data_IF_551596409560
#
_entry.id   IF_551596409560
#
_cell.length_a   1.000
_cell.length_b   1.000
_cell.length_c   1.000
_cell.angle_alpha   90.00
_cell.angle_beta   90.00
_cell.angle_gamma   90.00
#
_symmetry.space_group_name_H-M   'P 1'
#
loop_
_entity.id
_entity.type
_entity.pdbx_description
1 polymer ?
#
# COMPACT_ATOMS: atom_id res chain seq x y z
N UNK A 1 -12.73 -8.92 0.18
CA UNK A 1 -13.14 -7.25 0.58
C UNK A 1 -14.42 -7.13 1.25
N UNK A 2 -14.40 -6.21 1.65
CA UNK A 2 -16.06 -5.28 2.42
C UNK A 2 -16.91 -5.08 1.20
N UNK A 3 -18.47 -5.11 1.75
CA UNK A 3 -19.37 -5.38 0.87
C UNK A 3 -19.30 -4.08 -0.54
N UNK A 4 -18.90 -3.09 0.13
CA UNK A 4 -19.23 -1.74 -0.37
C UNK A 4 -17.70 -1.27 -0.99
N UNK A 5 -16.94 -2.11 -1.01
CA UNK A 5 -16.24 -2.15 -2.10
C UNK A 5 -15.98 -2.91 -2.92
N UNK A 6 -16.64 -3.97 -2.74
CA UNK A 6 -16.99 -5.15 -3.90
C UNK A 6 -18.18 -4.70 -4.91
N UNK A 7 -19.30 -4.25 -4.41
CA UNK A 7 -20.04 -3.62 -5.26
C UNK A 7 -19.91 -2.36 -6.27
N UNK A 8 -19.12 -1.54 -5.44
CA UNK A 8 -18.49 -0.34 -6.18
C UNK A 8 -17.32 -0.64 -7.49
N UNK A 9 -16.42 -1.81 -7.33
CA UNK A 9 -15.64 -2.39 -8.14
C UNK A 9 -16.68 -3.67 -9.38
N UNK A 10 -17.32 -4.03 -8.65
CA UNK A 10 -18.47 -5.10 -9.39
C UNK A 10 -19.10 -3.65 -10.72
N UNK A 11 -19.33 -2.84 -10.56
CA UNK A 11 -20.10 -1.57 -10.85
C UNK A 11 -19.00 -1.23 -12.42
N UNK A 12 -17.90 -1.19 -12.41
CA UNK A 12 -17.15 -1.00 -12.88
C UNK A 12 -16.70 -1.97 -14.15
N UNK A 13 -17.12 -3.25 -14.41
CA UNK A 13 -17.50 -3.71 -14.80
C UNK A 13 -15.65 -4.04 -15.96
N UNK A 14 -14.80 -3.97 -15.11
CA UNK A 14 -13.36 -4.24 -15.40
C UNK A 14 -13.17 -5.41 -15.85
N UNK A 15 -12.16 -5.11 -17.16
CA UNK A 15 -11.59 -6.60 -17.96
C UNK A 15 -10.56 -7.02 -17.46
N UNK A 16 -10.23 -8.05 -17.42
CA UNK A 16 -9.17 -9.01 -17.07
C UNK A 16 -9.34 -9.10 -15.04
N UNK A 17 -10.23 -8.52 -14.36
CA UNK A 17 -10.33 -8.24 -12.83
C UNK A 17 -11.60 -9.10 -12.32
N UNK A 18 -11.48 -10.02 -11.43
CA UNK A 18 -12.61 -11.10 -10.79
C UNK A 18 -11.89 -10.25 -9.07
N UNK A 19 -13.15 -10.26 -8.81
CA UNK A 19 -13.52 -9.88 -7.36
C UNK A 19 -13.48 -11.09 -6.04
N UNK A 20 -12.84 -11.31 -4.98
CA UNK A 20 -13.05 -12.18 -4.42
C UNK A 20 -13.72 -11.47 -3.00
N UNK A 21 -14.82 -12.59 -2.62
CA UNK A 21 -15.32 -11.71 -0.81
C UNK A 21 -14.78 -12.02 -0.20
N UNK A 22 -15.05 -11.43 1.10
CA UNK A 22 -14.30 -12.34 2.42
C UNK A 22 -15.07 -13.31 2.85
N UNK A 23 -16.29 -13.78 2.09
CA UNK A 23 -16.73 -15.04 2.64
C UNK A 23 -16.42 -16.11 1.60
N UNK A 24 -15.87 -16.01 0.26
CA UNK A 24 -15.26 -16.88 -0.60
C UNK A 24 -13.90 -17.53 -0.31
N UNK A 25 -12.92 -16.21 0.45
CA UNK A 25 -11.83 -16.79 0.93
C UNK A 25 -12.30 -17.64 2.55
N UNK A 26 -12.72 -17.11 2.90
CA UNK A 26 -13.13 -18.01 4.33
C UNK A 26 -13.63 -19.16 4.24
N UNK A 27 -14.21 -19.64 3.00
CA UNK A 27 -14.94 -20.95 2.49
C UNK A 27 -13.89 -21.76 1.95
N UNK A 28 -12.93 -21.13 1.64
CA UNK A 28 -11.44 -21.52 0.33
C UNK A 28 -10.61 -22.25 2.13
N UNK A 29 -10.44 -21.20 2.94
CA UNK A 29 -9.71 -21.68 4.36
C UNK A 29 -9.94 -21.46 5.64
N UNK A 30 -10.56 -22.44 5.94
CA UNK A 30 -11.40 -22.38 7.12
C UNK A 30 -10.35 -22.33 8.22
N UNK A 31 -9.54 -22.55 8.38
CA UNK A 31 -8.76 -22.13 9.48
C UNK A 31 -8.30 -20.86 9.62
N UNK A 32 -8.03 -19.86 8.66
CA UNK A 32 -8.12 -18.43 8.37
C UNK A 32 -10.14 -17.85 9.42
N UNK A 33 -10.85 -18.43 8.99
CA UNK A 33 -12.02 -18.46 9.14
C UNK A 33 -11.85 -18.72 10.83
N UNK A 34 -10.75 -19.59 11.52
CA UNK A 34 -11.19 -19.71 13.00
C UNK A 34 -10.67 -18.56 13.45
N UNK A 35 -9.24 -18.46 13.13
CA UNK A 35 -8.92 -16.92 13.79
C UNK A 35 -8.89 -15.68 14.15
N UNK A 36 -10.02 -15.41 13.24
CA UNK A 36 -10.64 -14.51 12.70
C UNK A 36 -11.36 -13.64 14.24
N UNK A 37 -11.49 -14.43 14.96
CA UNK A 37 -12.02 -14.05 16.50
C UNK A 37 -11.15 -13.61 17.46
N UNK A 38 -10.09 -13.82 17.19
CA UNK A 38 -8.69 -13.65 18.14
C UNK A 38 -7.80 -12.48 17.42
N UNK A 39 -8.55 -12.08 16.23
CA UNK A 39 -7.45 -10.88 15.37
C UNK A 39 -8.39 -9.78 15.19
N UNK A 40 -7.94 -8.69 15.46
CA UNK A 40 -7.98 -7.74 15.50
C UNK A 40 -8.69 -6.94 13.82
N UNK A 41 -9.59 -6.42 13.33
CA UNK A 41 -9.77 -5.93 12.32
C UNK A 41 -8.52 -5.89 11.03
N UNK A 42 -7.01 -5.38 11.51
CA UNK A 42 -5.95 -5.21 10.94
C UNK A 42 -5.28 -6.13 11.00
N UNK A 43 -5.08 -6.95 12.13
CA UNK A 43 -4.00 -8.14 12.11
C UNK A 43 -4.83 -9.14 11.21
N UNK A 44 -6.30 -9.10 11.17
CA UNK A 44 -6.69 -10.20 10.25
C UNK A 44 -6.63 -9.99 8.98
N UNK A 45 -6.78 -8.57 8.45
CA UNK A 45 -5.73 -8.25 6.96
C UNK A 45 -4.76 -8.63 6.70
N UNK A 46 -3.93 -8.64 7.90
CA UNK A 46 -2.47 -9.18 8.04
C UNK A 46 -2.40 -10.78 7.35
N UNK A 47 -2.83 -10.96 8.35
CA UNK A 47 -3.23 -12.72 8.02
C UNK A 47 -3.68 -13.25 6.45
N UNK A 48 -4.84 -12.62 6.24
CA UNK A 48 -5.67 -12.85 4.91
C UNK A 48 -4.39 -12.68 3.86
N UNK A 49 -3.17 -12.31 3.87
CA UNK A 49 -1.95 -12.24 2.17
C UNK A 49 -1.75 -13.41 2.21
N UNK A 50 -1.37 -14.82 3.02
CA UNK A 50 -1.19 -15.60 2.27
C UNK A 50 -1.87 -16.62 1.81
N UNK A 51 -3.14 -16.44 2.56
CA UNK A 51 -4.50 -17.69 2.31
C UNK A 51 -4.76 -17.04 1.16
N UNK A 52 -5.17 -15.88 0.39
CA UNK A 52 -5.73 -15.37 -0.53
C UNK A 52 -4.33 -15.25 -2.26
N UNK A 53 -3.09 -15.32 -1.31
CA UNK A 53 -2.30 -15.69 -2.64
C UNK A 53 -2.64 -17.38 -2.63
N UNK A 54 -2.61 -18.14 -1.85
CA UNK A 54 -2.99 -19.59 -2.41
C UNK A 54 -4.17 -19.76 -3.12
N UNK A 55 -4.77 -18.98 -2.62
CA UNK A 55 -6.36 -19.19 -3.15
C UNK A 55 -6.41 -18.58 -4.59
N UNK A 56 -5.79 -18.04 -5.32
CA UNK A 56 -5.59 -17.47 -6.56
C UNK A 56 -4.61 -18.24 -7.19
N UNK A 57 -3.82 -19.07 -6.87
CA UNK A 57 -3.11 -19.78 -7.10
C UNK A 57 -3.91 -20.94 -7.55
N UNK A 58 -4.16 -21.41 -6.33
CA UNK A 58 -5.41 -22.92 -6.34
C UNK A 58 -6.41 -22.54 -7.64
N UNK A 59 -7.05 -21.71 -7.19
CA UNK A 59 -8.27 -21.45 -8.76
C UNK A 59 -7.66 -21.16 -9.64
N UNK A 60 -6.60 -20.55 -10.10
CA UNK A 60 -6.14 -20.30 -11.35
C UNK A 60 -5.62 -21.22 -12.18
N UNK A 61 -5.48 -22.24 -12.29
CA UNK A 61 -4.93 -23.40 -12.62
C UNK A 61 -3.87 -22.89 -13.74
N UNK A 62 -4.22 -22.14 -14.76
CA UNK A 62 -3.30 -21.60 -15.91
C UNK A 62 -2.01 -20.52 -15.46
N UNK A 63 -2.28 -19.90 -13.90
CA UNK A 63 -1.39 -19.09 -13.24
C UNK A 63 -0.10 -19.90 -12.65
N UNK A 64 1.19 -19.83 -13.03
CA UNK A 64 2.49 -20.04 -12.90
C UNK A 64 2.81 -19.20 -11.77
N UNK A 65 2.50 -18.19 -11.52
CA UNK A 65 2.44 -17.24 -10.37
C UNK A 65 1.91 -16.25 -9.78
N UNK A 66 1.76 -15.89 -8.08
CA UNK A 66 0.77 -15.03 -7.61
C UNK A 66 1.53 -13.97 -7.71
N UNK A 67 1.68 -12.35 -7.91
CA UNK A 67 1.86 -11.49 -6.97
C UNK A 67 1.06 -10.56 -6.02
N UNK A 68 1.26 -10.55 -4.89
CA UNK A 68 0.33 -9.60 -3.94
C UNK A 68 1.31 -8.46 -3.71
N UNK A 69 -0.05 -7.30 -3.98
CA UNK A 69 -0.08 -6.07 -4.21
C UNK A 69 -1.13 -4.89 -3.05
N UNK A 70 -0.12 -4.16 -1.90
CA UNK A 70 -0.86 -3.61 -1.37
C UNK A 70 -1.95 -2.64 -2.07
N UNK A 71 -3.00 -2.02 -1.32
CA UNK A 71 -4.38 -1.19 -2.26
C UNK A 71 -3.24 0.35 -2.69
N UNK A 72 -2.55 0.66 -1.42
CA UNK A 72 -1.70 1.83 -1.39
C UNK A 72 -0.51 2.05 -2.43
N UNK A 73 -0.28 0.74 -3.53
CA UNK A 73 0.71 1.25 -4.34
C UNK A 73 0.43 1.76 -5.83
N UNK A 74 1.23 2.24 -6.49
CA UNK A 74 0.50 2.51 -7.75
C UNK A 74 2.25 2.58 -8.64
N UNK A 75 2.23 2.40 -9.34
CA UNK A 75 2.47 1.71 -10.81
C UNK A 75 3.19 3.26 -11.57
N UNK A 76 4.54 3.20 -11.64
CA UNK A 76 4.84 4.32 -12.44
C UNK A 76 5.48 3.90 -13.62
N UNK A 77 5.65 2.89 -13.89
CA UNK A 77 6.01 1.97 -15.01
C UNK A 77 5.57 0.56 -15.12
N UNK A 78 6.08 -0.33 -16.17
CA UNK A 78 5.60 -1.69 -16.10
C UNK A 78 6.03 -2.79 -14.87
N UNK A 79 5.92 -3.34 -14.35
CA UNK A 79 6.47 -3.76 -13.49
C UNK A 79 6.79 -5.25 -14.06
N UNK A 80 6.91 -5.53 -15.46
CA UNK A 80 7.85 -6.66 -16.46
C UNK A 80 8.96 -7.13 -16.35
N UNK A 81 9.58 -5.85 -15.89
CA UNK A 81 11.34 -5.46 -15.67
C UNK A 81 11.54 -6.80 -14.00
N UNK A 82 10.50 -6.97 -13.55
CA UNK A 82 10.60 -7.24 -12.13
C UNK A 82 10.94 -8.89 -12.39
N UNK A 83 9.83 -9.30 -13.14
CA UNK A 83 9.47 -10.93 -13.48
C UNK A 83 10.60 -11.23 -14.61
N UNK A 84 11.20 -10.55 -15.40
CA UNK A 84 12.34 -10.64 -15.72
C UNK A 84 13.48 -11.34 -15.28
N UNK A 85 13.81 -10.15 -14.32
CA UNK A 85 15.21 -9.53 -13.18
C UNK A 85 14.63 -10.88 -12.47
N UNK A 86 14.00 -11.84 -11.99
CA UNK A 86 13.53 -12.43 -11.35
C UNK A 86 13.82 -14.05 -11.93
N UNK A 87 13.85 -14.28 -13.19
CA UNK A 87 14.64 -15.09 -13.76
C UNK A 87 13.80 -16.85 -13.10
N UNK A 88 14.78 -17.48 -13.50
CA UNK A 88 14.15 -19.16 -12.43
C UNK A 88 14.06 -19.07 -11.43
N UNK A 89 13.99 -17.83 -10.38
CA UNK A 89 13.87 -17.58 -8.95
C UNK A 89 12.20 -18.15 -8.64
N UNK A 90 12.08 -18.72 -7.36
CA UNK A 90 10.90 -19.10 -7.12
C UNK A 90 9.73 -18.18 -5.92
N UNK A 91 10.38 -17.42 -5.21
CA UNK A 91 9.94 -16.21 -4.49
C UNK A 91 10.55 -14.69 -4.73
N UNK A 92 9.99 -13.82 -4.77
CA UNK A 92 10.79 -12.41 -5.07
C UNK A 92 9.84 -11.73 -3.12
N UNK A 93 11.20 -10.92 -2.82
CA UNK A 93 11.01 -9.91 -2.25
C UNK A 93 11.40 -8.52 -2.15
N UNK A 94 10.42 -8.04 -1.40
CA UNK A 94 11.24 -6.23 -1.50
C UNK A 94 11.86 -6.37 -0.14
N UNK A 95 12.79 -5.68 0.13
CA UNK A 95 13.31 -4.86 1.23
C UNK A 95 13.02 -3.66 1.76
N UNK A 96 12.69 -3.04 2.90
CA UNK A 96 12.02 -1.50 3.26
C UNK A 96 13.90 -0.84 2.86
N UNK A 97 15.05 -1.67 2.99
CA UNK A 97 16.09 -0.15 2.66
C UNK A 97 16.11 1.19 3.62
N UNK A 98 16.01 0.48 4.78
CA UNK A 98 16.02 1.61 5.75
C UNK A 98 17.61 1.85 5.63
N UNK A 99 17.54 3.40 5.88
CA UNK A 99 18.79 4.27 6.42
C UNK A 99 19.21 3.92 7.61
N UNK A 100 20.67 4.11 7.59
CA UNK A 100 21.21 3.40 8.85
C UNK A 100 20.96 4.22 10.16
N UNK A 101 20.15 5.52 10.22
CA UNK A 101 19.71 6.09 11.02
C UNK A 101 18.06 5.75 11.41
N UNK A 102 17.82 4.53 10.55
CA UNK A 102 16.59 4.40 10.76
C UNK A 102 16.47 2.42 11.10
N UNK A 103 17.93 2.19 11.00
CA UNK A 103 17.73 0.55 11.09
C UNK A 103 17.40 0.13 12.71
N UNK A 104 16.87 0.78 13.87
CA UNK A 104 16.11 0.21 14.51
C UNK A 104 14.25 -0.20 14.05
N UNK A 105 13.92 0.40 13.25
CA UNK A 105 12.54 0.03 12.23
C UNK A 105 12.80 -1.20 11.90
N UNK A 106 13.80 -1.58 11.42
CA UNK A 106 14.08 -3.28 11.43
C UNK A 106 13.34 -4.40 12.43
N UNK A 107 12.65 -3.72 13.28
CA UNK A 107 12.04 -4.20 14.47
C UNK A 107 10.40 -4.84 14.01
N UNK A 108 10.31 -4.13 12.81
CA UNK A 108 8.86 -4.40 12.14
C UNK A 108 9.18 -5.28 11.04
N UNK A 109 10.36 -5.66 10.73
CA UNK A 109 11.06 -6.19 9.48
C UNK A 109 11.75 -5.35 8.49
N UNK A 110 13.17 -6.25 8.52
CA UNK A 110 13.56 -5.85 6.88
C UNK A 110 13.51 -5.76 5.71
N UNK A 111 12.02 -6.88 5.97
CA UNK A 111 11.42 -6.91 4.17
C UNK A 111 10.14 -6.56 4.31
N UNK A 112 9.21 -5.78 2.96
CA UNK A 112 7.63 -5.22 3.03
C UNK A 112 6.83 -6.42 2.30
N UNK A 113 5.65 -6.43 3.27
CA UNK A 113 5.32 -7.24 3.26
C UNK A 113 3.65 -6.58 1.40
N UNK A 114 4.19 -5.20 1.40
CA UNK A 114 3.33 -5.11 -0.02
C UNK A 114 3.52 -5.21 -0.82
N UNK A 115 4.69 -6.04 -1.13
CA UNK A 115 4.77 -6.34 -2.69
C UNK A 115 5.53 -8.11 -2.58
N UNK A 116 5.16 -8.71 -2.98
CA UNK A 116 5.35 -10.13 -2.77
C UNK A 116 5.07 -10.76 -3.69
N UNK A 117 5.78 -12.12 -4.17
CA UNK A 117 5.61 -13.08 -5.77
C UNK A 117 5.83 -14.63 -4.89
N UNK A 118 5.38 -15.10 -5.77
CA UNK A 118 5.70 -16.74 -5.08
C UNK A 118 4.87 -17.44 -6.59
N UNK A 119 6.12 -18.02 -7.37
CA UNK A 119 5.92 -19.10 -8.44
C UNK A 119 5.17 -20.67 -7.77
N UNK A 120 4.08 -21.17 -8.68
CA UNK A 120 3.64 -22.32 -8.52
C UNK A 120 4.97 -23.58 -8.94
N UNK A 121 5.96 -23.50 -8.13
CA UNK A 121 6.56 -24.68 -7.89
C UNK A 121 7.16 -25.06 -6.67
N UNK A 122 7.51 -25.85 -6.40
CA UNK A 122 8.14 -26.65 -4.94
C UNK A 122 7.95 -25.79 -4.14
N UNK A 123 9.19 -24.38 -3.84
CA UNK A 123 9.98 -23.83 -3.43
C UNK A 123 8.83 -22.85 -3.13
N UNK A 124 8.54 -22.47 -4.43
CA UNK A 124 7.37 -20.80 -3.76
C UNK A 124 5.97 -21.27 -2.79
N UNK A 125 5.15 -22.63 -3.33
CA UNK A 125 4.33 -23.09 -2.67
C UNK A 125 4.81 -23.35 -1.10
N UNK A 126 5.75 -24.13 -1.11
CA UNK A 126 6.27 -24.59 0.59
C UNK A 126 6.61 -23.16 1.25
N UNK A 127 7.28 -22.11 0.86
CA UNK A 127 7.34 -20.43 1.38
C UNK A 127 6.24 -20.06 1.64
N UNK A 128 4.88 -20.40 0.74
CA UNK A 128 3.96 -19.09 0.80
C UNK A 128 3.10 -20.02 2.09
N UNK A 129 3.00 -22.01 2.12
CA UNK A 129 2.44 -22.45 2.95
C UNK A 129 2.65 -21.92 4.12
N UNK A 130 4.28 -22.34 4.18
CA UNK A 130 4.86 -21.69 6.10
C UNK A 130 4.29 -20.59 6.27
N UNK A 131 4.61 -19.32 5.17
CA UNK A 131 3.86 -18.06 5.76
C UNK A 131 2.37 -18.03 6.06
N UNK A 132 1.93 -18.74 5.38
CA UNK A 132 0.42 -18.98 6.13
C UNK A 132 0.34 -19.50 7.19
N UNK A 133 1.26 -20.46 7.57
CA UNK A 133 0.74 -21.27 8.51
C UNK A 133 1.70 -20.49 9.65
N UNK A 134 2.31 -19.74 9.76
CA UNK A 134 3.10 -18.29 10.60
C UNK A 134 2.05 -17.39 11.35
N UNK A 135 1.02 -17.39 10.23
CA UNK A 135 0.01 -16.23 10.10
C UNK A 135 -0.77 -16.16 10.84
N UNK A 136 -1.35 -17.68 11.01
CA UNK A 136 -2.49 -18.61 11.63
C UNK A 136 -1.86 -18.63 12.76
N UNK A 137 -1.08 -19.04 13.23
CA UNK A 137 -0.10 -19.64 14.42
C UNK A 137 -0.40 -17.87 15.02
N UNK A 138 0.40 -17.01 14.31
CA UNK A 138 0.53 -15.87 15.33
C UNK A 138 0.81 -14.57 14.27
N UNK A 139 -0.33 -13.62 14.37
CA UNK A 139 -0.24 -12.71 13.60
C UNK A 139 -0.70 -11.31 14.14
N UNK A 140 0.49 -10.37 15.19
CA UNK A 140 -0.14 -8.81 15.73
C UNK A 140 0.72 -7.61 15.36
N UNK A 141 -0.39 -6.82 15.78
CA UNK A 141 0.45 -5.53 15.01
C UNK A 141 1.51 -4.88 16.92
N UNK A 142 1.49 -5.80 17.65
CA UNK A 142 2.67 -5.64 18.61
C UNK A 142 3.92 -6.17 18.27
N UNK A 143 5.11 -5.63 18.27
CA UNK A 143 6.15 -5.79 17.93
C UNK A 143 7.00 -6.64 18.76
N UNK A 144 6.95 -7.88 18.51
CA UNK A 144 7.78 -9.03 19.25
C UNK A 144 9.46 -9.54 18.78
N UNK A 145 10.46 -9.77 19.34
CA UNK A 145 12.01 -9.48 18.94
C UNK A 145 11.67 -10.36 17.41
N UNK A 146 11.41 -11.56 17.42
CA UNK A 146 10.87 -12.11 16.33
C UNK A 146 9.78 -11.87 15.42
N UNK A 147 8.78 -11.26 16.07
CA UNK A 147 7.67 -11.69 14.89
C UNK A 147 7.00 -9.80 15.06
N UNK A 148 6.07 -9.72 14.31
CA UNK A 148 5.62 -8.22 14.00
C UNK A 148 4.83 -8.57 12.60
N UNK A 149 3.36 -8.46 12.57
CA UNK A 149 2.14 -9.09 11.87
C UNK A 149 2.77 -10.07 10.50
N UNK A 150 2.09 -10.01 9.56
CA UNK A 150 2.45 -10.70 8.47
C UNK A 150 4.11 -10.65 8.27
N UNK A 151 4.39 -9.77 8.25
CA UNK A 151 5.78 -8.71 7.98
C UNK A 151 7.00 -9.31 8.23
N UNK A 152 7.17 -9.17 9.07
CA UNK A 152 8.29 -9.75 10.12
C UNK A 152 8.87 -11.10 9.68
N UNK A 153 8.06 -12.20 9.25
CA UNK A 153 8.18 -13.36 8.94
C UNK A 153 9.26 -13.73 7.89
N UNK A 154 8.93 -12.41 7.09
CA UNK A 154 9.69 -12.69 5.64
C UNK A 154 10.92 -12.64 5.89
N UNK A 155 11.79 -11.91 6.72
CA UNK A 155 13.48 -11.52 7.35
C UNK A 155 13.66 -13.13 7.35
N UNK A 156 13.16 -14.78 7.47
CA UNK A 156 13.68 -16.00 7.79
C UNK A 156 13.43 -16.30 6.08
N UNK A 157 12.90 -15.73 4.95
CA UNK A 157 12.49 -16.48 3.62
C UNK A 157 13.79 -16.80 3.12
N UNK A 158 14.79 -16.24 3.18
CA UNK A 158 16.10 -16.51 2.03
C UNK A 158 17.24 -17.38 3.00
N UNK A 159 16.86 -17.63 4.81
CA UNK A 159 17.32 -18.44 5.43
C UNK A 159 17.04 -19.79 5.72
N UNK A 160 15.64 -20.11 5.41
CA UNK A 160 14.52 -21.55 5.34
C UNK A 160 13.97 -21.95 3.73
N UNK A 161 14.41 -21.21 2.55
CA UNK A 161 13.89 -21.36 1.85
C UNK A 161 15.30 -20.93 0.44
N UNK A 162 15.01 -22.05 -0.40
CA UNK A 162 16.18 -21.88 -1.57
C UNK A 162 14.82 -21.31 -2.78
N UNK A 163 15.44 -20.49 -4.04
CA UNK A 163 15.58 -19.56 -4.28
C UNK A 163 14.71 -17.93 -4.31
N UNK A 164 14.79 -18.05 -2.97
CA UNK A 164 14.32 -16.92 -2.94
C UNK A 164 15.46 -15.45 -3.60
N UNK A 165 14.76 -14.47 -4.13
CA UNK A 165 15.20 -13.52 -4.87
C UNK A 165 15.01 -11.56 -4.23
N UNK A 166 15.79 -11.14 -3.34
CA UNK A 166 16.10 -10.05 -3.00
C UNK A 166 15.96 -8.95 -4.04
N UNK A 167 14.64 -8.08 -4.42
CA UNK A 167 15.01 -7.27 -4.80
C UNK A 167 15.75 -5.89 -4.88
N UNK A 168 17.17 -6.00 -5.94
CA UNK A 168 18.37 -4.92 -5.73
C UNK A 168 17.47 -3.69 -6.24
N UNK A 169 16.75 -3.80 -7.19
CA UNK A 169 16.54 -2.21 -7.95
C UNK A 169 16.01 -1.02 -7.17
N UNK A 170 16.24 0.15 -7.04
CA UNK A 170 15.90 1.28 -6.26
C UNK A 170 14.41 1.90 -6.64
N UNK A 171 14.58 1.57 -8.21
CA UNK A 171 12.78 1.92 -8.33
C UNK A 171 11.93 0.93 -7.89
N UNK A 172 12.25 -0.48 -7.01
CA UNK A 172 10.82 -1.18 -6.48
C UNK A 172 10.80 -0.73 -5.43
N UNK A 173 9.62 -0.86 -5.07
CA UNK A 173 9.06 -0.15 -3.52
C UNK A 173 9.66 0.59 -3.14
N UNK A 174 9.91 1.73 -3.95
CA UNK A 174 10.08 3.17 -3.04
C UNK A 174 9.19 3.68 -2.02
N UNK A 175 9.04 4.57 -0.90
CA UNK A 175 8.34 4.39 -0.11
C UNK A 175 8.65 5.54 0.75
N UNK A 176 8.30 6.23 1.76
CA UNK A 176 8.93 7.21 2.63
C UNK A 176 9.69 6.76 3.57
N UNK A 177 9.50 5.84 4.00
CA UNK A 177 10.27 4.62 4.39
C UNK A 177 12.25 4.65 3.81
N UNK A 178 12.47 4.84 2.70
CA UNK A 178 13.62 4.61 1.97
C UNK A 178 13.80 5.61 0.48
N UNK A 179 13.23 7.17 0.66
CA UNK A 179 13.17 7.96 -0.57
C UNK A 179 14.27 9.15 -0.06
N UNK A 180 14.58 9.64 1.53
CA UNK A 180 15.12 10.08 2.16
C UNK A 180 16.72 9.92 1.35
N UNK A 181 17.74 10.88 1.05
CA UNK A 181 19.05 11.29 0.47
C UNK A 181 19.07 10.42 -1.06
N UNK A 182 17.67 10.53 -2.11
CA UNK A 182 17.58 10.00 -3.36
C UNK A 182 17.61 11.22 -4.16
N UNK A 183 17.92 10.89 -4.96
CA UNK A 183 17.64 11.59 -6.21
C UNK A 183 16.56 11.63 -7.25
N UNK A 184 15.53 12.34 -6.58
CA UNK A 184 14.20 11.89 -7.66
C UNK A 184 14.30 12.78 -9.09
N UNK A 185 14.13 12.39 -10.40
CA UNK A 185 14.26 13.27 -11.82
C UNK A 185 13.14 12.89 -12.73
N UNK A 186 12.81 13.36 -13.03
CA UNK A 186 12.00 13.14 -14.67
C UNK A 186 12.65 13.47 -15.92
N UNK A 187 12.66 12.36 -17.22
CA UNK A 187 13.66 12.35 -18.08
C UNK A 187 12.52 11.79 -19.00
N UNK A 188 11.94 12.71 -20.27
CA UNK A 188 11.25 12.28 -21.26
C UNK A 188 10.06 11.35 -20.61
N UNK A 189 9.33 12.33 -19.73
CA UNK A 189 7.86 11.25 -19.26
C UNK A 189 8.27 10.15 -18.23
N UNK A 190 9.25 9.50 -18.19
CA UNK A 190 9.62 8.46 -17.14
C UNK A 190 10.31 9.18 -15.70
N UNK A 191 9.86 8.70 -14.97
CA UNK A 191 10.48 8.89 -13.59
C UNK A 191 11.71 7.73 -12.78
N UNK A 192 12.54 8.83 -12.04
CA UNK A 192 14.06 7.92 -12.12
C UNK A 192 13.93 8.50 -10.80
N UNK A 193 14.36 6.95 -9.38
CA UNK A 193 15.30 7.47 -8.05
C UNK A 193 16.99 6.74 -8.38
N UNK A 194 18.23 7.89 -8.47
CA UNK A 194 19.20 7.69 -8.32
C UNK A 194 19.36 6.87 -9.85
N UNK A 195 18.96 7.50 -10.72
CA UNK A 195 19.41 7.40 -12.67
C UNK A 195 18.02 5.26 -12.70
N UNK A 196 17.76 5.00 -11.68
CA UNK A 196 17.60 4.01 -12.04
C UNK A 196 15.23 4.55 -11.79
N UNK A 197 15.17 3.54 -13.04
CA UNK A 197 13.68 3.47 -13.45
C UNK A 197 12.55 3.25 -12.60
N UNK A 198 12.05 4.08 -11.87
CA UNK A 198 10.87 3.82 -11.09
C UNK A 198 9.43 2.67 -11.60
N UNK A 199 9.72 1.80 -11.31
CA UNK A 199 8.47 1.18 -11.32
C UNK A 199 7.10 1.39 -10.76
N UNK A 200 7.27 1.11 -9.13
CA UNK A 200 5.81 1.81 -8.26
C UNK A 200 6.42 2.45 -7.00
N UNK A 201 5.57 3.13 -6.49
CA UNK A 201 5.84 3.69 -5.13
C UNK A 201 4.70 3.27 -4.06
N UNK A 202 4.73 2.99 -2.95
CA UNK A 202 4.53 2.60 -2.03
C UNK A 202 4.00 3.82 -0.89
N UNK A 203 2.47 4.27 -1.16
CA UNK A 203 2.03 5.28 -0.25
C UNK A 203 1.77 5.34 1.05
N UNK A 204 2.65 4.16 1.97
CA UNK A 204 2.59 3.77 3.39
C UNK A 204 2.34 5.29 4.10
N UNK A 205 0.98 5.30 4.77
CA UNK A 205 0.15 5.99 5.82
C UNK A 205 -0.32 7.57 4.99
N UNK A 206 -0.60 7.25 3.68
CA UNK A 206 -0.85 8.77 3.19
C UNK A 206 -2.51 8.26 3.73
N UNK A 207 -3.09 9.77 4.16
CA UNK A 207 -4.44 10.16 4.86
C UNK A 207 -4.79 11.42 4.47
N UNK A 208 -6.37 11.21 3.99
CA UNK A 208 -7.28 12.47 3.82
C UNK A 208 -7.62 13.03 5.02
N UNK A 209 -6.86 14.27 4.95
CA UNK A 209 -7.45 14.94 6.15
C UNK A 209 -8.49 15.77 5.74
N UNK A 210 -8.75 16.55 4.71
CA UNK A 210 -9.83 16.86 4.35
C UNK A 210 -9.95 16.69 2.77
N UNK A 211 -11.46 16.73 2.13
CA UNK A 211 -11.74 16.40 0.68
C UNK A 211 -10.32 17.17 -0.11
N UNK A 212 -9.28 17.85 0.26
CA UNK A 212 -8.16 18.30 -1.01
C UNK A 212 -6.66 18.51 0.16
N UNK A 213 -7.23 18.19 1.14
CA UNK A 213 -5.33 18.00 2.21
C UNK A 213 -5.38 16.79 2.29
N UNK A 214 -4.13 15.96 1.86
CA UNK A 214 -3.54 15.08 2.53
C UNK A 214 -2.48 15.08 3.59
N UNK A 215 -2.28 14.11 4.61
CA UNK A 215 -1.26 13.84 5.37
C UNK A 215 -0.28 12.87 4.45
N UNK A 216 1.11 13.24 4.20
CA UNK A 216 1.65 12.55 2.90
C UNK A 216 2.67 11.23 3.83
N UNK A 217 1.98 10.91 5.37
CA UNK A 217 2.47 10.11 5.70
C UNK A 217 4.66 9.48 5.91
N UNK A 218 4.85 10.75 6.12
CA UNK A 218 6.15 10.82 6.06
C UNK A 218 6.81 11.10 7.67
N UNK A 219 6.26 11.61 8.38
CA UNK A 219 6.87 12.43 9.13
C UNK A 219 7.67 10.95 10.16
N UNK A 220 7.24 9.58 10.28
CA UNK A 220 8.38 8.75 11.12
C UNK A 220 9.65 8.69 10.24
N UNK A 221 9.71 8.53 9.21
CA UNK A 221 10.78 8.63 8.50
C UNK A 221 11.22 10.15 7.78
N UNK A 222 11.20 10.85 7.58
CA UNK A 222 11.53 12.33 7.35
C UNK A 222 10.77 13.33 7.85
N UNK A 223 11.94 14.46 8.12
CA UNK A 223 11.27 16.23 8.57
C UNK A 223 10.50 16.30 7.24
N UNK A 224 10.73 16.59 6.31
CA UNK A 224 10.44 16.94 5.14
C UNK A 224 10.93 15.80 3.78
N UNK A 225 9.81 15.95 2.76
CA UNK A 225 9.82 15.39 1.83
C UNK A 225 10.39 16.16 0.61
N UNK A 226 11.12 16.03 -0.59
CA UNK A 226 12.07 16.92 -0.88
C UNK A 226 10.64 17.46 -2.08
N UNK A 227 11.14 18.79 -2.60
CA UNK A 227 10.29 18.80 -3.47
C UNK A 227 10.06 18.47 -4.69
N UNK A 228 11.01 17.63 -5.32
CA UNK A 228 10.83 16.36 -6.56
C UNK A 228 9.88 15.32 -6.22
N UNK A 229 10.13 14.95 -4.89
CA UNK A 229 9.16 13.85 -4.23
C UNK A 229 8.04 14.41 -4.30
N UNK A 230 7.35 15.07 -4.07
CA UNK A 230 5.78 16.14 -3.98
C UNK A 230 5.58 16.34 -4.85
N UNK A 231 6.82 16.95 -6.06
CA UNK A 231 5.90 17.05 -7.38
C UNK A 231 5.77 15.71 -8.43
N UNK A 232 7.13 15.09 -8.38
CA UNK A 232 6.53 14.09 -9.63
C UNK A 232 6.34 12.70 -8.90
N UNK A 233 6.20 12.45 -7.89
CA UNK A 233 5.54 11.07 -7.31
C UNK A 233 3.94 11.50 -6.37
N UNK A 234 3.63 12.27 -5.47
CA UNK A 234 2.94 12.85 -4.61
C UNK A 234 1.43 13.40 -5.67
N UNK A 235 2.21 14.64 -5.93
CA UNK A 235 1.18 15.26 -6.71
C UNK A 235 0.34 14.46 -8.38
N UNK A 236 0.51 13.76 -9.01
CA UNK A 236 0.38 12.77 -10.19
C UNK A 236 -0.99 11.54 -9.13
N UNK A 237 -0.51 11.24 -8.30
CA UNK A 237 -0.87 10.32 -7.58
C UNK A 237 -2.28 10.70 -7.07
N UNK A 238 -2.27 11.91 -6.40
CA UNK A 238 -3.23 12.84 -5.78
C UNK A 238 -4.59 13.22 -6.32
N UNK A 239 -3.46 13.53 -7.76
CA UNK A 239 -4.68 14.23 -9.00
C UNK A 239 -5.72 13.15 -9.51
N UNK A 240 -5.00 11.96 -9.32
CA UNK A 240 -5.48 10.80 -9.78
C UNK A 240 -6.46 10.19 -8.96
N UNK A 241 -6.47 9.94 -7.73
CA UNK A 241 -6.87 9.78 -6.72
C UNK A 241 -8.44 10.66 -6.71
N UNK A 242 -7.82 11.99 -6.69
CA UNK A 242 -9.09 12.70 -6.42
C UNK A 242 -10.27 12.85 -8.20
N UNK A 243 -9.49 12.44 -8.88
CA UNK A 243 -10.00 12.41 -9.95
C UNK A 243 -11.36 10.66 -9.90
N UNK A 244 -10.88 9.81 -9.47
CA UNK A 244 -11.56 8.56 -9.28
C UNK A 244 -12.48 8.51 -8.01
N UNK A 245 -12.21 9.69 -7.11
CA UNK A 245 -12.87 10.03 -5.96
C UNK A 245 -14.14 10.71 -6.22
N UNK A 246 -14.52 11.61 -7.14
CA UNK A 246 -15.36 12.53 -7.67
C UNK A 246 -16.38 11.70 -8.49
N UNK A 247 -15.74 10.36 -9.15
CA UNK A 247 -16.55 9.09 -10.33
C UNK A 247 -16.83 8.41 -9.18
N UNK A 248 -16.52 7.97 -7.74
CA UNK A 248 -17.13 7.08 -6.79
C UNK A 248 -18.51 8.46 -6.55
N UNK A 249 -18.35 9.83 -5.97
CA UNK A 249 -19.34 10.60 -5.53
C UNK A 249 -20.41 10.42 -6.28
N UNK A 250 -20.32 10.54 -7.70
CA UNK A 250 -20.74 10.96 -8.72
C UNK A 250 -21.92 9.18 -8.88
N UNK A 251 -21.34 8.21 -8.54
CA UNK A 251 -21.51 6.71 -8.30
C UNK A 251 -22.54 6.95 -7.31
N UNK A 252 -22.99 7.42 -6.23
CA UNK A 252 -23.72 7.45 -5.28
C UNK A 252 -22.99 6.13 -4.36
N UNK A 253 -21.66 5.78 -4.52
CA UNK A 253 -21.68 4.49 -3.74
C UNK A 253 -21.57 4.17 -2.07
N UNK A 254 -22.43 3.25 -1.73
CA UNK A 254 -21.80 2.83 -0.28
C UNK A 254 -20.59 3.66 0.20
N UNK A 255 -19.38 3.26 -0.59
CA UNK A 255 -18.12 3.74 0.08
C UNK A 255 -17.93 5.58 0.26
N UNK A 256 -18.75 5.97 -1.09
CA UNK A 256 -18.77 7.25 -1.11
C UNK A 256 -19.43 7.73 0.31
N UNK A 257 -20.27 7.49 1.00
CA UNK A 257 -20.83 8.05 2.20
C UNK A 257 -20.38 7.44 3.71
N UNK A 258 -19.47 6.44 3.40
CA UNK A 258 -18.56 5.36 4.24
C UNK A 258 -17.66 7.08 4.67
N UNK A 259 -16.69 7.65 3.73
CA UNK A 259 -15.48 8.47 3.36
C UNK A 259 -16.25 9.47 3.88
N UNK A 260 -17.54 10.06 4.08
CA UNK A 260 -18.45 11.58 4.24
C UNK A 260 -18.09 10.86 5.96
N UNK A 261 -18.62 9.45 6.50
CA UNK A 261 -19.07 9.95 7.90
C UNK A 261 -17.70 9.57 9.14
N UNK A 262 -16.60 9.30 8.29
CA UNK A 262 -15.04 9.77 9.14
C UNK A 262 -14.79 10.89 9.02
N UNK A 263 -14.89 12.07 8.48
CA UNK A 263 -14.93 13.27 8.31
C UNK A 263 -16.15 14.37 9.17
N UNK A 264 -17.30 13.15 9.59
CA UNK A 264 -18.07 14.14 10.21
C UNK A 264 -17.65 13.40 11.41
N UNK A 265 -17.54 12.71 11.78
CA UNK A 265 -17.40 12.07 13.47
C UNK A 265 -16.61 13.00 14.11
N UNK A 266 -15.21 13.67 13.61
CA UNK A 266 -14.46 14.46 14.61
C UNK A 266 -15.14 15.98 14.75
N UNK A 267 -16.50 15.97 13.73
CA UNK A 267 -17.26 17.44 14.28
C UNK A 267 -18.24 17.55 14.93
N UNK A 268 -18.81 15.99 15.26
CA UNK A 268 -20.14 16.28 16.52
C UNK A 268 -19.45 15.59 18.03
N UNK A 269 -18.89 16.55 18.39
CA UNK A 269 -18.98 16.42 20.10
C UNK A 269 -19.91 17.53 20.45
N UNK A 270 -20.61 16.63 21.53
CA UNK A 270 -21.27 17.82 22.37
C UNK A 270 -20.72 18.86 23.30
N UNK A 271 -20.68 20.01 22.58
CA UNK A 271 -20.23 21.32 22.99
C UNK A 271 -20.91 22.39 22.68
N UNK A 272 -20.97 23.93 23.15
CA UNK A 272 -21.60 25.26 22.93
C UNK A 272 -20.99 25.60 21.80
N UNK A 273 -21.57 26.35 20.65
CA UNK A 273 -21.60 27.06 19.58
C UNK A 273 -20.00 27.23 19.49
N UNK A 274 -19.78 28.55 20.74
CA UNK A 274 -18.26 28.85 20.69
C UNK A 274 -16.96 27.69 20.38
N UNK A 275 -17.11 26.31 21.44
CA UNK A 275 -16.39 25.37 21.37
C UNK A 275 -16.04 24.39 19.79
N UNK A 276 -16.83 24.44 19.29
CA UNK A 276 -17.22 24.39 17.70
C UNK A 276 -16.16 25.10 17.10
N UNK A 277 -16.18 26.52 17.37
CA UNK A 277 -15.89 27.98 16.40
C UNK A 277 -14.13 27.52 17.16
N UNK A 278 -13.75 27.45 18.38
CA UNK A 278 -12.60 27.30 18.97
C UNK A 278 -11.68 25.88 17.96
N UNK A 279 -12.79 25.26 18.36
CA UNK A 279 -12.21 23.39 17.49
C UNK A 279 -11.66 23.46 15.79
N UNK A 280 -12.63 24.14 15.18
CA UNK A 280 -12.19 24.67 13.86
C UNK A 280 -11.31 25.31 13.71
N UNK A 281 -11.07 26.54 14.70
CA UNK A 281 -10.44 27.43 14.19
C UNK A 281 -8.53 26.51 14.79
N UNK A 282 -8.41 26.42 15.82
CA UNK A 282 -7.30 25.17 15.85
C UNK A 282 -7.10 24.25 15.22
N UNK A 283 -8.02 23.39 14.74
CA UNK A 283 -7.74 22.31 13.39
C UNK A 283 -7.32 23.01 12.02
N UNK A 284 -7.89 24.46 11.61
CA UNK A 284 -7.34 25.01 10.78
C UNK A 284 -5.51 25.40 10.87
N UNK A 285 -5.88 26.05 12.01
CA UNK A 285 -3.89 26.00 12.61
C UNK A 285 -2.98 25.13 12.38
N UNK A 286 -3.97 24.08 13.15
CA UNK A 286 -2.91 22.64 12.90
C UNK A 286 -2.56 22.52 11.66
N UNK A 287 -3.72 22.36 10.41
CA UNK A 287 -3.17 21.82 9.11
C UNK A 287 -2.00 22.94 8.76
N UNK A 288 -2.15 24.47 8.69
CA UNK A 288 -1.30 25.30 8.28
C UNK A 288 -0.03 25.45 8.84
N UNK A 289 0.16 24.64 10.08
CA UNK A 289 1.65 24.61 10.89
C UNK A 289 2.18 23.47 9.55
N UNK A 290 1.32 22.14 9.35
CA UNK A 290 1.69 20.97 9.10
C UNK A 290 1.59 20.75 7.37
N UNK A 291 1.04 22.21 6.39
CA UNK A 291 1.06 22.52 5.21
C UNK A 291 2.63 23.11 5.15
N UNK A 292 2.61 24.16 5.94
CA UNK A 292 4.14 24.54 6.31
C UNK A 292 6.06 23.99 6.43
N UNK A 293 5.21 22.92 7.52
CA UNK A 293 6.00 21.97 7.46
C UNK A 293 6.86 20.95 6.34
N UNK A 294 5.48 20.74 5.32
CA UNK A 294 5.65 19.72 3.86
C UNK A 294 5.07 18.26 4.56
N UNK A 295 4.80 18.52 5.81
CA UNK A 295 4.18 17.14 6.11
C UNK A 295 2.97 16.35 5.43
N UNK A 296 1.54 17.82 4.97
CA UNK A 296 0.74 17.80 4.29
C UNK A 296 0.55 18.44 3.07
N UNK A 297 0.09 17.71 2.02
CA UNK A 297 0.02 18.24 1.20
C UNK A 297 -1.60 18.75 0.51
N UNK A 298 -2.13 20.36 -0.23
CA UNK A 298 -2.86 20.38 -1.17
C UNK A 298 -3.21 19.48 -2.35
N UNK A 299 -4.16 18.50 -2.99
CA UNK A 299 -3.98 18.18 -3.87
C UNK A 299 -5.39 19.38 -4.53
N UNK A 300 -4.32 19.39 -6.05
CA UNK A 300 -5.38 20.39 -6.69
C UNK A 300 -5.74 19.54 -8.30
N UNK A 301 -6.79 19.66 -8.49
CA UNK A 301 -7.30 19.01 -9.96
C UNK A 301 -6.68 19.67 -11.51
N UNK A 302 -6.23 19.24 -12.35
CA UNK A 302 -5.73 19.71 -13.47
C UNK A 302 -4.20 19.79 -13.69
N UNK A 303 -3.57 19.40 -12.75
CA UNK A 303 -2.22 19.40 -12.87
C UNK A 303 -1.32 18.54 -14.05
N UNK A 304 -1.29 19.15 -14.98
CA UNK A 304 -0.71 18.23 -15.93
C UNK A 304 1.03 18.12 -15.28
N UNK A 305 1.30 17.25 -14.58
CA UNK A 305 2.82 16.94 -14.36
C UNK A 305 3.29 17.00 -15.59
N UNK A 306 4.19 17.40 -16.03
CA UNK A 306 5.19 16.96 -17.33
C UNK A 306 5.33 15.82 -17.48
N UNK A 307 5.72 15.03 -16.41
CA UNK A 307 6.02 13.61 -16.13
C UNK A 307 5.02 12.74 -16.88
N UNK A 308 3.85 13.05 -16.88
CA UNK A 308 2.39 12.24 -17.09
C UNK A 308 1.54 12.89 -18.04
N UNK A 309 1.92 12.23 -19.64
CA UNK A 309 0.79 12.41 -20.24
C UNK A 309 0.46 11.35 -20.33
N UNK A 310 -0.56 10.49 -20.15
CA UNK A 310 -1.18 9.26 -20.37
C UNK A 310 -1.43 9.22 -21.72
N UNK A 311 -0.85 8.06 -22.37
CA UNK A 311 -1.72 7.85 -23.35
C UNK A 311 -2.69 7.05 -23.39
N UNK A 312 -3.47 6.85 -22.36
CA UNK A 312 -4.65 6.37 -22.08
C UNK A 312 -5.77 7.75 -22.18
N UNK A 313 -5.24 9.04 -22.69
CA UNK A 313 -6.04 9.92 -23.29
C UNK A 313 -6.71 9.94 -24.10
N UNK A 314 -6.46 8.84 -25.08
CA UNK A 314 -6.60 8.13 -26.67
C UNK A 314 -7.28 7.19 -26.20
#
# INVERSE_FOLDING_TARGET
MDESAYDFLASLSLQNVRLITLDELEKYDSQLKEVKSERSLLEYYFTCKPSLSLYVLEKSSSADQVTYVDADVFFFSSPEIIYEKMGGKSVAITPHRFENSKKHLELYGKFNAGWLLFKRDTQGLSCLHWWRERCLEWCSDQPEPDRFADQKYIDSFSSLFEGVWIVDSLGVNLAPWNIAGKSISCRRNKLYVDDERVVFYHFHSLRSVTDRVFNLGCKDYTSRLDNEVRHYIYQPYLARLLRQRKDLFLADSPLARYGQKINTDEANSRGNLVDRYIKKISFMITIGKKLKKGEYMVARQGVNSACWKSKAER
#
